data_IF_691887261642
#
_entry.id   IF_691887261642
#
_cell.length_a   1.000
_cell.length_b   1.000
_cell.length_c   1.000
_cell.angle_alpha   90.00
_cell.angle_beta   90.00
_cell.angle_gamma   90.00
#
_symmetry.space_group_name_H-M   'P 1'
#
loop_
_entity.id
_entity.type
_entity.pdbx_description
1 polymer ?
#
# COMPACT_ATOMS: atom_id res chain seq x y z
N UNK A 1 -0.53 -74.45 9.22
CA UNK A 1 -0.73 -73.81 8.25
C UNK A 1 -1.62 -72.49 8.26
N UNK A 2 -1.68 -72.14 9.11
CA UNK A 2 -2.78 -70.85 9.53
C UNK A 2 -1.61 -69.84 9.96
N UNK A 3 -2.53 -68.38 9.31
CA UNK A 3 -1.53 -67.40 8.88
C UNK A 3 -1.36 -66.74 7.56
N UNK A 4 -2.49 -66.47 6.66
CA UNK A 4 -2.55 -65.48 5.88
C UNK A 4 -3.56 -65.10 5.38
N UNK A 5 -5.02 -65.04 6.64
CA UNK A 5 -6.22 -64.14 6.88
C UNK A 5 -6.37 -63.18 7.37
N UNK A 6 -5.46 -62.56 8.12
CA UNK A 6 -5.83 -61.73 8.79
C UNK A 6 -5.57 -59.84 8.04
N UNK A 7 -4.89 -59.64 7.56
CA UNK A 7 -4.73 -58.62 6.60
C UNK A 7 -5.54 -57.69 5.69
N UNK A 8 -6.62 -58.64 5.82
CA UNK A 8 -7.32 -57.95 4.43
C UNK A 8 -9.22 -57.49 5.33
N UNK A 9 -8.74 -56.95 6.46
CA UNK A 9 -10.18 -56.68 7.67
C UNK A 9 -9.93 -54.86 7.93
N UNK A 10 -8.79 -54.44 7.03
CA UNK A 10 -8.10 -53.32 8.12
C UNK A 10 -8.05 -52.03 7.28
N UNK A 11 -8.84 -52.36 5.89
CA UNK A 11 -8.13 -51.77 4.74
C UNK A 11 -9.50 -50.98 4.12
N UNK A 12 -10.57 -51.50 4.44
CA UNK A 12 -12.06 -51.00 4.17
C UNK A 12 -12.94 -50.14 4.50
N UNK A 13 -12.05 -49.16 5.42
CA UNK A 13 -13.05 -48.39 6.52
C UNK A 13 -12.64 -46.99 6.03
N UNK A 14 -11.75 -46.55 5.29
CA UNK A 14 -11.21 -44.81 5.39
C UNK A 14 -11.50 -44.42 3.44
N UNK A 15 -12.38 -44.69 3.38
CA UNK A 15 -12.74 -43.79 2.05
C UNK A 15 -14.35 -43.92 1.61
N UNK A 16 -14.90 -42.75 3.23
CA UNK A 16 -15.83 -41.57 3.56
C UNK A 16 -15.10 -40.59 3.70
N UNK A 17 -14.43 -40.00 3.11
CA UNK A 17 -14.04 -38.76 2.96
C UNK A 17 -15.30 -37.60 2.78
N UNK A 18 -15.93 -36.89 3.46
CA UNK A 18 -16.84 -36.16 3.29
C UNK A 18 -15.80 -35.10 2.21
N UNK A 19 -16.56 -34.91 1.28
CA UNK A 19 -16.26 -33.99 0.27
C UNK A 19 -16.49 -33.17 0.75
N UNK A 20 -15.72 -31.71 1.07
CA UNK A 20 -15.55 -30.37 1.71
C UNK A 20 -16.26 -29.88 0.36
N UNK A 21 -17.22 -29.85 0.07
CA UNK A 21 -17.49 -28.85 -1.23
C UNK A 21 -16.85 -27.61 -0.81
N UNK A 22 -16.18 -27.45 -1.65
CA UNK A 22 -15.65 -26.00 -1.03
C UNK A 22 -16.63 -24.96 -1.87
N UNK A 23 -16.89 -24.15 -1.68
CA UNK A 23 -18.24 -23.31 -1.93
C UNK A 23 -17.32 -22.42 -3.10
N UNK A 24 -18.14 -22.32 -4.11
CA UNK A 24 -17.63 -21.59 -5.24
C UNK A 24 -16.17 -20.61 -4.91
N UNK A 25 -15.40 -20.40 -5.44
CA UNK A 25 -13.96 -19.78 -5.03
C UNK A 25 -14.59 -18.14 -5.49
N UNK A 26 -15.63 -18.03 -6.29
CA UNK A 26 -15.99 -17.20 -7.00
C UNK A 26 -16.93 -16.82 -6.09
N UNK A 27 -16.97 -15.87 -5.20
CA UNK A 27 -17.95 -14.75 -4.54
C UNK A 27 -18.54 -13.66 -5.29
N UNK A 28 -19.14 -13.16 -4.96
CA UNK A 28 -19.64 -11.69 -5.41
C UNK A 28 -17.98 -11.10 -5.84
N UNK A 29 -18.32 -10.32 -6.53
CA UNK A 29 -17.11 -9.29 -7.53
C UNK A 29 -16.99 -7.95 -6.48
N UNK A 30 -18.24 -7.78 -6.16
CA UNK A 30 -18.52 -6.40 -5.41
C UNK A 30 -19.51 -6.38 -4.59
N UNK A 31 -19.44 -7.12 -3.71
CA UNK A 31 -20.14 -7.39 -2.07
C UNK A 31 -20.18 -5.80 -1.70
N UNK A 32 -21.05 -5.87 -1.05
CA UNK A 32 -21.34 -4.54 0.08
C UNK A 32 -20.88 -4.92 1.56
N UNK A 33 -20.18 -4.04 2.00
CA UNK A 33 -19.32 -4.48 3.51
C UNK A 33 -20.67 -4.32 4.65
N UNK A 34 -20.62 -4.88 5.54
CA UNK A 34 -21.31 -4.83 6.60
C UNK A 34 -20.87 -3.25 7.19
N UNK A 35 -22.19 -2.66 8.07
CA UNK A 35 -21.26 -1.58 9.43
C UNK A 35 -20.81 -1.80 10.06
N UNK A 36 -19.88 -0.74 9.80
CA UNK A 36 -18.25 -0.79 10.97
C UNK A 36 -16.87 -1.71 9.65
N UNK A 37 -17.61 -1.91 8.78
CA UNK A 37 -16.14 -2.25 7.55
C UNK A 37 -16.28 -1.14 6.72
N UNK A 38 -14.65 -0.77 6.37
CA UNK A 38 -14.56 0.09 5.25
C UNK A 38 -15.44 -0.52 3.96
N UNK A 39 -15.96 0.50 3.54
CA UNK A 39 -16.26 0.82 1.79
C UNK A 39 -15.00 0.08 0.88
N UNK A 40 -15.39 -0.52 -0.78
CA UNK A 40 -14.11 -0.44 -1.08
C UNK A 40 -12.94 0.57 -1.78
N UNK A 41 -13.87 1.71 -1.94
CA UNK A 41 -12.90 2.75 -2.23
C UNK A 41 -11.86 3.13 -1.42
N UNK A 42 -12.50 3.53 -0.04
CA UNK A 42 -11.96 4.02 1.49
C UNK A 42 -10.63 2.92 1.78
N UNK A 43 -11.02 1.46 1.53
CA UNK A 43 -10.09 0.42 2.14
C UNK A 43 -9.32 0.77 1.65
N UNK A 44 -9.32 0.68 0.16
CA UNK A 44 -7.91 0.65 -1.01
C UNK A 44 -7.40 1.81 -0.64
N UNK A 45 -7.88 3.34 -0.13
CA UNK A 45 -7.01 4.52 0.84
C UNK A 45 -6.06 4.04 1.16
N UNK A 46 -6.84 3.47 2.09
CA UNK A 46 -5.97 3.33 3.99
C UNK A 46 -5.03 2.12 3.56
N UNK A 47 -5.35 1.19 2.85
CA UNK A 47 -4.56 -0.02 2.57
C UNK A 47 -2.73 0.37 1.32
N UNK A 48 -2.94 1.34 0.53
CA UNK A 48 -1.92 1.69 0.00
C UNK A 48 -1.07 2.66 1.01
N UNK A 49 -1.41 3.18 1.59
CA UNK A 49 -0.63 3.81 2.58
C UNK A 49 -0.39 3.14 3.75
N UNK A 50 -0.66 1.82 4.43
CA UNK A 50 -0.11 1.20 5.04
C UNK A 50 1.17 -0.10 4.24
N UNK A 51 0.51 -0.33 2.81
CA UNK A 51 1.69 -0.64 2.51
C UNK A 51 3.01 0.15 2.39
N UNK A 52 3.06 1.09 2.23
CA UNK A 52 3.66 2.30 2.35
C UNK A 52 5.05 1.94 3.09
N UNK A 53 4.23 2.05 4.68
CA UNK A 53 4.71 2.24 5.91
C UNK A 53 5.44 0.53 5.91
N UNK A 54 4.68 -0.50 5.53
CA UNK A 54 5.35 -1.97 5.20
C UNK A 54 6.54 -2.03 4.21
N UNK A 55 6.32 -1.16 3.38
CA UNK A 55 7.48 -1.38 2.65
C UNK A 55 8.88 -0.78 2.97
N UNK A 56 8.25 0.24 3.41
CA UNK A 56 9.86 1.15 3.94
C UNK A 56 10.57 0.28 5.30
N UNK A 57 9.40 -0.17 6.22
CA UNK A 57 9.67 -1.18 7.69
C UNK A 57 10.86 -2.51 6.32
N UNK A 58 10.07 -2.97 5.54
CA UNK A 58 10.68 -4.17 4.96
C UNK A 58 12.19 -4.37 4.50
N UNK A 59 12.53 -2.64 3.93
CA UNK A 59 13.72 -2.52 3.36
C UNK A 59 14.73 -1.76 4.40
N UNK A 60 14.43 -1.70 5.86
CA UNK A 60 15.23 -1.87 6.80
C UNK A 60 15.85 -0.14 6.94
N UNK A 61 15.23 0.48 6.22
CA UNK A 61 15.75 2.28 5.85
C UNK A 61 16.15 2.58 7.41
N UNK A 62 15.16 2.15 8.65
CA UNK A 62 15.67 2.76 10.16
C UNK A 62 16.76 1.22 10.29
N UNK A 63 17.72 1.29 10.24
CA UNK A 63 18.74 0.65 11.17
C UNK A 63 19.42 1.43 12.46
N UNK A 64 18.32 1.52 13.34
CA UNK A 64 18.44 2.22 14.75
C UNK A 64 18.10 0.94 15.56
N UNK A 65 18.22 1.53 16.93
CA UNK A 65 17.67 0.71 18.32
C UNK A 65 16.35 1.50 18.00
N UNK A 66 15.41 2.04 17.52
CA UNK A 66 14.37 2.83 17.83
C UNK A 66 13.44 2.44 16.66
N UNK A 67 13.81 1.50 16.08
CA UNK A 67 12.72 0.57 14.42
C UNK A 67 11.66 0.25 14.91
N UNK A 68 11.55 -0.23 16.35
CA UNK A 68 9.95 -0.34 16.50
C UNK A 68 9.04 0.83 17.11
N UNK A 69 9.59 1.71 17.35
CA UNK A 69 9.12 3.23 17.64
C UNK A 69 8.48 3.85 16.29
N UNK A 70 9.74 4.03 15.41
CA UNK A 70 9.07 4.76 14.27
C UNK A 70 8.37 3.91 13.22
N UNK A 71 8.66 2.39 13.46
CA UNK A 71 7.20 1.76 12.63
C UNK A 71 6.10 2.34 13.40
N UNK A 72 5.73 2.50 14.61
CA UNK A 72 4.64 2.56 15.11
C UNK A 72 3.62 4.13 15.07
N UNK A 73 5.07 5.33 14.85
CA UNK A 73 4.74 6.42 14.38
C UNK A 73 4.55 6.57 13.46
N UNK A 74 4.87 5.70 12.46
CA UNK A 74 4.46 5.63 11.04
C UNK A 74 2.90 5.48 10.77
N UNK A 75 2.63 4.34 11.21
CA UNK A 75 1.19 3.49 11.54
C UNK A 75 0.35 4.94 12.28
N UNK A 76 0.93 5.77 13.10
CA UNK A 76 -0.10 6.56 13.85
C UNK A 76 -0.30 7.62 12.73
N UNK A 77 0.29 8.22 11.93
CA UNK A 77 0.53 9.29 10.99
C UNK A 77 -0.38 8.81 9.90
N UNK A 78 -0.60 7.33 9.16
CA UNK A 78 -1.47 6.84 9.06
C UNK A 78 -3.48 7.17 9.22
N UNK A 79 -3.55 6.67 10.64
CA UNK A 79 -4.53 6.81 11.21
C UNK A 79 -4.90 8.04 11.43
N UNK A 80 -4.20 9.17 11.73
CA UNK A 80 -4.37 10.56 11.55
C UNK A 80 -5.20 11.24 10.36
N UNK A 81 -4.07 10.81 9.42
CA UNK A 81 -4.38 11.29 7.83
C UNK A 81 -5.30 10.67 7.22
N UNK A 82 -6.10 9.68 7.76
CA UNK A 82 -7.04 8.67 6.81
C UNK A 82 -8.66 9.17 7.31
N UNK A 83 -8.03 9.28 9.16
CA UNK A 83 -9.40 9.40 10.09
C UNK A 83 -10.07 7.87 10.43
N UNK A 84 -8.98 6.55 10.07
CA UNK A 84 -9.46 5.64 10.63
C UNK A 84 -8.92 5.17 11.41
N UNK A 85 -9.36 4.25 12.42
CA UNK A 85 -8.63 3.94 13.55
C UNK A 85 -8.31 2.23 13.18
N UNK A 86 -6.69 1.89 13.75
CA UNK A 86 -6.36 0.35 13.85
C UNK A 86 -7.51 -0.93 13.60
N UNK A 87 -7.86 -0.41 14.43
CA UNK A 87 -9.41 -1.51 14.78
C UNK A 87 -10.05 -1.97 13.90
N UNK A 88 -10.69 -0.23 13.15
CA UNK A 88 -11.51 -0.78 12.54
C UNK A 88 -11.09 -1.00 10.72
N UNK A 89 -9.59 -0.80 10.62
CA UNK A 89 -8.72 -1.40 9.50
C UNK A 89 -8.28 -3.05 9.91
N UNK A 90 -8.32 -3.33 10.92
CA UNK A 90 -8.27 -4.75 11.15
C UNK A 90 -9.49 -5.84 10.74
N UNK A 91 -10.44 -5.25 11.39
CA UNK A 91 -12.20 -6.00 11.00
C UNK A 91 -12.20 -5.49 9.50
N UNK A 92 -11.68 -4.67 8.81
CA UNK A 92 -12.28 -4.85 7.06
C UNK A 92 -10.91 -5.37 6.34
N UNK A 93 -9.54 -4.92 6.59
CA UNK A 93 -9.00 -6.48 6.09
C UNK A 93 -9.27 -7.47 6.26
N UNK A 94 -9.52 -8.13 7.41
CA UNK A 94 -9.96 -9.31 7.50
C UNK A 94 -11.22 -9.74 7.03
N UNK A 95 -12.25 -9.38 6.39
CA UNK A 95 -13.88 -9.14 5.82
C UNK A 95 -13.17 -8.87 4.38
N UNK A 96 -12.46 -7.99 4.02
CA UNK A 96 -12.60 -8.11 2.65
C UNK A 96 -11.06 -9.43 2.12
N UNK A 97 -10.06 -9.54 3.06
CA UNK A 97 -9.94 -10.62 2.65
C UNK A 97 -10.37 -12.16 2.24
N UNK A 98 -11.57 -12.37 3.30
CA UNK A 98 -12.45 -13.11 3.11
C UNK A 98 -13.40 -12.95 1.72
N UNK A 99 -13.15 -11.93 1.04
CA UNK A 99 -13.72 -11.95 -0.43
C UNK A 99 -12.93 -12.22 -1.89
N UNK A 100 -12.55 -13.42 -1.82
CA UNK A 100 -11.44 -13.76 -2.78
C UNK A 100 -11.52 -12.59 -4.53
N UNK A 101 -13.14 -13.27 -4.60
CA UNK A 101 -13.09 -12.45 -6.03
C UNK A 101 -13.48 -10.89 -6.06
N UNK A 102 -13.57 -10.44 -4.85
CA UNK A 102 -13.66 -8.48 -5.10
C UNK A 102 -12.17 -7.95 -4.23
N UNK A 103 -11.48 -8.84 -3.72
CA UNK A 103 -10.24 -8.71 -3.73
C UNK A 103 -9.25 -8.09 -4.54
N UNK A 104 -9.05 -9.64 -5.73
CA UNK A 104 -7.98 -9.51 -6.81
C UNK A 104 -8.49 -7.63 -7.47
N UNK A 105 -9.72 -7.08 -7.13
CA UNK A 105 -9.92 -5.91 -7.84
C UNK A 105 -9.18 -4.64 -6.84
N UNK A 106 -9.68 -5.20 -5.32
CA UNK A 106 -8.74 -4.36 -4.63
C UNK A 106 -7.43 -4.19 -4.61
N UNK A 107 -6.45 -4.87 -4.66
CA UNK A 107 -5.48 -5.11 -4.63
C UNK A 107 -4.69 -4.41 -6.05
N UNK A 108 -5.35 -4.78 -7.75
CA UNK A 108 -5.31 -3.80 -8.61
C UNK A 108 -5.29 -2.23 -8.57
N UNK A 109 -6.44 -1.78 -7.57
CA UNK A 109 -6.83 -0.39 -7.68
C UNK A 109 -5.90 0.38 -6.01
N UNK A 110 -5.05 -0.68 -5.15
CA UNK A 110 -4.10 -0.25 -4.19
C UNK A 110 -2.50 0.16 -5.36
N UNK A 111 -2.41 -0.71 -5.90
CA UNK A 111 -1.08 -0.87 -7.02
C UNK A 111 -1.35 0.66 -7.66
N UNK A 112 -2.61 0.87 -8.11
CA UNK A 112 -3.28 2.06 -9.53
C UNK A 112 -2.95 3.38 -8.25
N UNK A 113 -3.09 3.15 -7.19
CA UNK A 113 -3.08 4.44 -5.88
C UNK A 113 -1.94 4.36 -5.53
N UNK A 114 -0.77 3.71 -5.43
CA UNK A 114 0.30 3.64 -5.73
C UNK A 114 1.55 4.72 -6.62
N UNK A 115 0.80 4.01 -7.90
CA UNK A 115 1.47 4.59 -9.55
C UNK A 115 1.26 6.07 -8.87
N UNK A 116 -0.68 6.48 -8.74
CA UNK A 116 -0.58 8.02 -8.36
C UNK A 116 0.04 8.54 -7.44
N UNK A 117 0.24 8.10 -6.12
CA UNK A 117 1.00 8.95 -4.93
C UNK A 117 2.35 9.17 -5.49
N UNK A 118 2.87 8.16 -6.54
CA UNK A 118 4.14 8.21 -7.06
C UNK A 118 4.37 9.53 -7.96
N UNK A 119 3.25 9.63 -8.71
CA UNK A 119 3.19 10.61 -9.67
C UNK A 119 2.96 11.65 -9.37
N UNK A 120 1.97 11.76 -8.15
CA UNK A 120 2.05 13.47 -7.27
C UNK A 120 3.02 13.66 -6.72
N UNK A 121 3.86 12.84 -6.31
CA UNK A 121 5.07 13.06 -5.46
C UNK A 121 5.86 14.03 -6.74
N UNK A 122 6.24 12.84 -8.22
CA UNK A 122 7.52 13.39 -8.94
C UNK A 122 6.91 15.27 -9.47
N UNK A 123 5.17 15.21 -9.87
CA UNK A 123 5.32 16.40 -10.36
C UNK A 123 5.41 17.19 -8.92
N UNK A 124 5.08 17.29 -7.63
CA UNK A 124 5.59 18.54 -6.83
C UNK A 124 6.63 18.92 -6.91
N UNK A 125 7.73 17.88 -7.03
CA UNK A 125 9.12 17.80 -7.09
C UNK A 125 9.82 18.80 -7.92
N UNK A 126 9.16 18.90 -9.09
CA UNK A 126 9.63 19.35 -10.77
C UNK A 126 8.79 21.20 -10.58
N UNK A 127 7.54 20.68 -9.74
CA UNK A 127 6.93 22.36 -9.65
C UNK A 127 7.46 22.91 -8.87
N UNK A 128 8.31 22.36 -7.53
CA UNK A 128 9.29 23.27 -6.99
C UNK A 128 10.56 23.36 -7.13
N UNK A 129 11.65 23.28 -7.95
CA UNK A 129 12.46 23.16 -8.49
C UNK A 129 12.53 24.30 -9.25
N UNK A 130 11.42 24.18 -10.04
CA UNK A 130 11.06 24.99 -10.83
C UNK A 130 10.80 26.34 -10.32
N UNK A 131 10.00 26.72 -9.33
CA UNK A 131 10.13 27.91 -8.46
C UNK A 131 11.06 28.80 -7.97
N UNK A 132 12.22 27.67 -7.35
CA UNK A 132 13.62 28.08 -6.86
C UNK A 132 14.05 28.53 -7.49
N UNK A 133 14.34 27.85 -8.86
CA UNK A 133 14.81 28.41 -9.98
C UNK A 133 14.69 30.02 -10.33
N UNK A 134 12.91 30.24 -9.70
CA UNK A 134 12.64 31.41 -10.35
C UNK A 134 12.80 32.58 -9.48
N UNK A 135 13.37 32.00 -8.05
CA UNK A 135 13.80 32.96 -6.99
C UNK A 135 15.38 33.53 -6.89
N UNK A 136 16.02 32.93 -7.90
CA UNK A 136 17.57 33.17 -8.01
C UNK A 136 17.79 34.71 -8.06
N UNK A 137 18.56 35.06 -6.94
CA UNK A 137 18.94 36.26 -6.91
C UNK A 137 19.77 36.74 -8.85
N UNK A 138 19.76 37.38 -9.30
CA UNK A 138 20.79 37.68 -10.38
C UNK A 138 22.49 37.52 -9.62
N UNK A 139 23.03 36.77 -10.35
CA UNK A 139 24.54 36.86 -10.28
C UNK A 139 24.89 38.15 -10.10
N UNK A 140 25.49 38.85 -8.90
CA UNK A 140 26.59 40.25 -8.93
C UNK A 140 27.41 40.32 -10.17
N UNK A 141 27.86 39.39 -11.11
CA UNK A 141 28.56 39.50 -12.45
C UNK A 141 27.77 40.45 -13.55
N UNK A 142 26.68 40.28 -13.92
CA UNK A 142 25.57 41.24 -14.19
C UNK A 142 25.90 42.59 -14.16
N UNK A 143 25.84 42.82 -13.00
CA UNK A 143 26.05 44.65 -12.87
C UNK A 143 27.32 45.48 -13.31
N UNK A 144 27.59 45.32 -14.64
CA UNK A 144 28.84 46.14 -15.10
C UNK A 144 27.99 47.49 -15.53
N UNK A 145 28.80 48.63 -15.21
CA UNK A 145 28.06 50.01 -15.62
C UNK A 145 28.61 50.48 -16.71
N UNK A 146 27.40 50.68 -17.97
CA UNK A 146 27.71 51.47 -19.09
C UNK A 146 28.65 53.11 -19.08
N UNK A 147 29.84 52.74 -19.37
CA UNK A 147 30.98 54.06 -19.15
C UNK A 147 31.36 54.28 -20.63
N UNK A 148 31.00 55.53 -21.05
CA UNK A 148 31.71 55.67 -22.26
C UNK A 148 31.07 57.02 -22.97
N UNK A 149 30.49 57.87 -22.95
CA UNK A 149 30.59 59.14 -24.02
C UNK A 149 31.58 59.65 -24.80
N UNK A 150 31.72 59.28 -26.44
CA UNK A 150 32.63 59.96 -27.29
C UNK A 150 32.04 61.14 -27.35
N UNK A 151 32.72 62.24 -27.39
CA UNK A 151 32.42 63.34 -27.78
C UNK A 151 33.53 62.99 -29.01
N UNK A 152 33.25 63.98 -30.58
CA UNK A 152 34.06 64.10 -31.77
C UNK A 152 34.29 65.26 -31.47
N UNK A 153 36.14 65.24 -32.28
CA UNK A 153 36.57 66.50 -33.21
C UNK A 153 36.72 66.45 -34.28
#
# INVERSE_FOLDING_TARGET
MAGRLILAALLGAMALGLGCTTPPVDGPVDPAPPSGILPKDSFVLVLAEVQLVEGVAQLRTYRNDNERQRLAEAYNDVWARTGVSAARFERSHEWWWGQPAAMKSVLRNVVDRLKDMEAELNHNDTTLSGQAAKFRPPSPDQASPKSGDQLPR
#
